data_IF_868818407243
#
_entry.id   IF_868818407243
#
_cell.length_a   1.000
_cell.length_b   1.000
_cell.length_c   1.000
_cell.angle_alpha   90.00
_cell.angle_beta   90.00
_cell.angle_gamma   90.00
#
_symmetry.space_group_name_H-M   'P 1'
#
loop_
_entity.id
_entity.type
_entity.pdbx_description
1 polymer ?
#
# COMPACT_ATOMS: atom_id res chain seq x y z
N UNK A 1 -40.97 -30.83 15.76
CA UNK A 1 -39.80 -30.82 15.86
C UNK A 1 -39.46 -31.95 16.62
N UNK A 2 -39.83 -33.26 16.17
CA UNK A 2 -39.13 -34.44 16.29
C UNK A 2 -38.28 -35.16 16.29
N UNK A 3 -37.02 -34.70 15.20
CA UNK A 3 -36.10 -35.36 14.30
C UNK A 3 -34.94 -34.74 14.86
N UNK A 4 -34.62 -34.22 15.84
CA UNK A 4 -33.24 -33.62 15.82
C UNK A 4 -32.45 -34.71 17.25
N UNK A 5 -33.30 -35.40 17.82
CA UNK A 5 -32.77 -36.01 19.36
C UNK A 5 -31.85 -37.42 18.66
N UNK A 6 -32.43 -37.76 17.92
CA UNK A 6 -31.87 -38.97 16.77
C UNK A 6 -30.10 -39.00 16.64
N UNK A 7 -30.10 -37.41 16.15
CA UNK A 7 -28.88 -36.82 15.28
C UNK A 7 -27.71 -36.26 16.80
N UNK A 8 -28.72 -36.12 17.50
CA UNK A 8 -27.57 -35.56 18.53
C UNK A 8 -26.55 -36.44 19.35
N UNK A 9 -27.83 -38.09 19.98
CA UNK A 9 -27.07 -38.81 20.50
C UNK A 9 -25.80 -39.79 19.97
N UNK A 10 -25.92 -39.49 18.90
CA UNK A 10 -24.60 -40.07 17.81
C UNK A 10 -23.37 -39.34 17.82
N UNK A 11 -23.32 -38.20 18.80
CA UNK A 11 -22.36 -37.59 18.94
C UNK A 11 -21.65 -38.49 20.36
N UNK A 12 -22.29 -38.75 20.82
CA UNK A 12 -22.26 -39.78 22.46
C UNK A 12 -21.85 -40.77 22.23
N UNK A 13 -20.87 -41.11 23.35
CA UNK A 13 -20.43 -42.72 24.18
C UNK A 13 -21.22 -43.08 25.29
N UNK A 14 -21.73 -43.99 24.98
CA UNK A 14 -23.13 -44.88 26.26
C UNK A 14 -22.20 -45.82 26.75
N UNK A 15 -21.31 -45.74 27.82
CA UNK A 15 -21.50 -47.17 28.91
C UNK A 15 -23.04 -47.61 29.87
N UNK A 16 -23.49 -48.88 29.11
CA UNK A 16 -24.60 -49.35 29.45
C UNK A 16 -24.02 -50.56 30.47
N UNK A 17 -25.03 -50.88 31.53
CA UNK A 17 -24.16 -51.47 32.63
C UNK A 17 -25.65 -52.52 33.15
N UNK A 18 -25.60 -53.62 32.61
CA UNK A 18 -27.11 -54.54 33.13
C UNK A 18 -26.75 -56.10 33.52
N UNK A 19 -27.03 -56.70 34.54
CA UNK A 19 -26.78 -58.22 34.97
C UNK A 19 -27.30 -58.94 34.01
N UNK A 20 -28.70 -58.94 33.38
CA UNK A 20 -29.66 -60.04 32.81
C UNK A 20 -28.55 -60.09 31.86
N UNK A 21 -28.52 -61.16 31.06
CA UNK A 21 -27.62 -61.23 29.40
C UNK A 21 -28.91 -60.92 28.65
N UNK A 22 -30.35 -61.07 28.89
CA UNK A 22 -31.35 -61.09 27.64
C UNK A 22 -31.28 -59.65 27.43
N UNK A 23 -31.93 -59.25 28.55
CA UNK A 23 -32.01 -57.70 28.75
C UNK A 23 -30.96 -56.82 28.32
N UNK A 24 -29.46 -57.31 28.52
CA UNK A 24 -28.46 -56.32 28.32
C UNK A 24 -28.11 -56.62 26.62
N UNK A 25 -28.24 -57.38 26.09
CA UNK A 25 -28.48 -57.65 24.71
C UNK A 25 -29.48 -57.31 24.00
N UNK A 26 -31.19 -57.03 24.19
CA UNK A 26 -31.50 -56.58 23.47
C UNK A 26 -31.44 -54.86 23.35
N UNK A 27 -31.33 -54.46 24.80
CA UNK A 27 -31.38 -52.97 24.82
C UNK A 27 -29.94 -52.43 24.36
N UNK A 28 -28.77 -53.21 24.16
CA UNK A 28 -27.73 -52.73 23.86
C UNK A 28 -27.92 -52.64 22.11
N UNK A 29 -28.65 -53.79 21.21
CA UNK A 29 -28.86 -53.58 19.91
C UNK A 29 -29.03 -52.19 19.57
N UNK A 30 -30.76 -51.81 20.39
CA UNK A 30 -31.64 -50.74 20.30
C UNK A 30 -30.82 -49.33 20.83
N UNK A 31 -29.93 -49.36 21.54
CA UNK A 31 -29.20 -48.30 22.18
C UNK A 31 -28.07 -48.30 20.50
N UNK A 32 -27.75 -49.02 19.93
CA UNK A 32 -26.77 -48.94 18.94
C UNK A 32 -27.42 -47.89 17.64
N UNK A 33 -28.47 -47.89 17.73
CA UNK A 33 -28.49 -47.04 16.60
C UNK A 33 -29.03 -45.83 17.04
N UNK A 34 -28.74 -45.03 18.44
CA UNK A 34 -29.10 -43.65 18.74
C UNK A 34 -27.42 -43.22 18.99
N UNK A 35 -26.57 -44.20 19.72
CA UNK A 35 -25.08 -43.70 19.94
C UNK A 35 -24.29 -43.86 19.17
N UNK A 36 -23.24 -42.98 19.70
CA UNK A 36 -22.15 -43.44 18.08
C UNK A 36 -21.37 -44.95 18.67
N UNK A 37 -20.84 -45.38 19.73
CA UNK A 37 -20.20 -46.10 20.80
C UNK A 37 -21.45 -46.65 21.69
N UNK A 38 -22.08 -47.72 22.33
CA UNK A 38 -22.17 -48.25 22.97
C UNK A 38 -21.47 -49.14 23.95
N UNK A 39 -20.31 -49.10 24.82
CA UNK A 39 -20.13 -50.07 25.65
C UNK A 39 -21.10 -50.59 26.29
N UNK A 40 -20.54 -52.27 26.76
CA UNK A 40 -21.52 -52.87 27.57
C UNK A 40 -20.72 -53.96 28.63
N UNK A 41 -21.20 -53.69 29.87
CA UNK A 41 -21.08 -54.61 30.73
C UNK A 41 -21.90 -55.27 31.93
N UNK A 42 -21.42 -56.41 32.30
CA UNK A 42 -22.47 -57.35 32.86
C UNK A 42 -22.33 -57.40 34.09
N UNK A 43 -21.71 -56.11 35.13
CA UNK A 43 -21.25 -56.04 36.17
C UNK A 43 -21.13 -54.71 36.45
N UNK A 44 -20.66 -54.25 37.83
CA UNK A 44 -20.50 -52.93 37.86
C UNK A 44 -18.66 -52.73 37.29
N UNK A 45 -17.86 -53.72 38.07
CA UNK A 45 -16.48 -54.18 38.09
C UNK A 45 -16.18 -53.91 36.58
N UNK A 46 -16.73 -54.92 35.59
CA UNK A 46 -16.82 -54.69 34.44
C UNK A 46 -16.99 -53.15 33.43
N UNK A 47 -17.88 -52.56 34.31
CA UNK A 47 -18.29 -51.45 33.92
C UNK A 47 -17.68 -50.08 34.36
N UNK A 48 -17.19 -50.33 35.45
CA UNK A 48 -15.60 -49.74 36.53
C UNK A 48 -14.56 -49.63 35.03
N UNK A 49 -13.99 -50.81 34.66
CA UNK A 49 -12.87 -50.84 33.69
C UNK A 49 -13.21 -50.71 32.38
N UNK A 50 -14.21 -50.60 31.83
CA UNK A 50 -14.73 -49.90 30.87
C UNK A 50 -14.54 -48.42 31.05
N UNK A 51 -14.93 -47.76 31.76
CA UNK A 51 -15.41 -46.71 31.57
C UNK A 51 -13.59 -45.72 32.41
N UNK A 52 -12.88 -46.44 32.46
CA UNK A 52 -11.28 -46.55 32.51
C UNK A 52 -10.40 -46.11 31.29
N UNK A 53 -11.39 -47.34 30.34
CA UNK A 53 -10.32 -47.55 29.36
C UNK A 53 -10.73 -47.06 28.11
N UNK A 54 -12.03 -46.33 28.16
CA UNK A 54 -12.94 -45.34 27.15
C UNK A 54 -13.82 -43.81 27.61
N UNK A 55 -13.52 -43.24 25.90
CA UNK A 55 -14.06 -41.99 26.50
C UNK A 55 -15.57 -42.06 26.61
N UNK A 56 -16.25 -42.64 27.71
CA UNK A 56 -17.90 -42.32 28.18
C UNK A 56 -18.30 -40.93 28.28
N UNK A 57 -19.24 -40.40 27.56
CA UNK A 57 -20.15 -39.02 27.80
C UNK A 57 -21.40 -39.34 28.76
N UNK A 58 -21.67 -41.01 28.56
CA UNK A 58 -23.38 -41.33 29.74
C UNK A 58 -23.35 -42.54 29.83
N UNK A 59 -23.57 -42.68 31.05
CA UNK A 59 -24.01 -44.16 32.11
C UNK A 59 -25.36 -44.06 31.97
N UNK A 60 -25.54 -45.65 31.48
CA UNK A 60 -27.23 -45.57 31.70
C UNK A 60 -26.41 -47.56 32.61
N UNK A 61 -26.94 -47.53 33.75
CA UNK A 61 -26.27 -48.81 34.98
C UNK A 61 -27.79 -49.17 35.30
N UNK A 62 -27.82 -50.41 35.88
CA UNK A 62 -28.77 -50.89 37.02
C UNK A 62 -27.97 -51.05 38.34
N UNK A 63 -29.07 -51.02 39.33
CA UNK A 63 -28.93 -50.75 40.73
C UNK A 63 -28.21 -51.67 40.96
N UNK A 64 -28.71 -52.60 40.83
CA UNK A 64 -28.37 -53.88 41.58
C UNK A 64 -28.27 -54.88 40.57
N UNK A 65 -26.54 -55.26 40.90
CA UNK A 65 -26.09 -56.04 39.93
C UNK A 65 -25.13 -56.74 41.12
N UNK A 66 -24.64 -58.26 40.78
CA UNK A 66 -23.42 -59.02 41.38
C UNK A 66 -21.95 -58.42 40.87
N UNK A 67 -21.00 -58.62 41.97
CA UNK A 67 -19.81 -58.69 42.19
C UNK A 67 -19.83 -56.83 42.75
N UNK A 68 -20.05 -56.18 41.89
CA UNK A 68 -20.27 -54.78 42.18
C UNK A 68 -21.29 -54.07 41.89
N UNK A 69 -22.24 -53.26 42.91
CA UNK A 69 -23.70 -52.73 42.37
C UNK A 69 -23.25 -51.30 41.55
N UNK A 70 -24.45 -50.86 40.97
CA UNK A 70 -24.37 -49.85 39.94
C UNK A 70 -24.27 -48.46 41.06
N UNK A 71 -24.72 -48.40 42.52
CA UNK A 71 -23.95 -47.35 43.02
C UNK A 71 -22.72 -47.19 43.54
N UNK A 72 -22.27 -48.36 43.86
CA UNK A 72 -20.70 -48.56 44.43
C UNK A 72 -19.79 -48.16 43.38
N UNK A 73 -20.12 -48.84 41.62
CA UNK A 73 -19.20 -48.04 40.45
C UNK A 73 -19.61 -47.26 40.35
N UNK A 74 -20.34 -46.46 40.49
CA UNK A 74 -20.55 -45.08 40.44
C UNK A 74 -19.45 -43.72 41.74
N UNK A 75 -19.99 -44.52 42.51
CA UNK A 75 -18.89 -44.21 44.03
C UNK A 75 -17.62 -43.89 43.48
N UNK A 76 -16.71 -45.10 42.72
CA UNK A 76 -15.80 -44.69 42.66
C UNK A 76 -15.46 -44.05 41.32
N UNK A 77 -16.30 -44.14 40.25
CA UNK A 77 -15.94 -43.21 39.37
C UNK A 77 -16.14 -41.71 38.97
N UNK A 78 -17.01 -40.98 40.70
CA UNK A 78 -17.19 -40.22 41.06
C UNK A 78 -15.81 -39.35 41.98
N UNK A 79 -15.13 -40.68 42.27
CA UNK A 79 -13.90 -39.74 42.84
C UNK A 79 -12.72 -39.27 41.86
N UNK A 80 -12.78 -39.21 40.70
CA UNK A 80 -12.22 -38.84 39.47
C UNK A 80 -13.26 -37.60 38.73
N UNK A 81 -14.53 -38.29 38.02
CA UNK A 81 -15.52 -37.56 37.67
C UNK A 81 -16.72 -37.03 38.30
N UNK A 82 -16.78 -36.03 38.73
CA UNK A 82 -18.02 -35.19 39.77
C UNK A 82 -19.29 -35.01 38.57
N UNK A 83 -19.07 -35.22 37.21
CA UNK A 83 -20.01 -34.27 36.69
C UNK A 83 -20.38 -35.40 35.34
N UNK A 84 -19.93 -36.10 35.14
CA UNK A 84 -20.50 -37.36 33.85
C UNK A 84 -21.65 -37.92 34.19
N UNK A 85 -22.66 -37.90 33.30
CA UNK A 85 -24.12 -37.62 33.51
C UNK A 85 -24.18 -39.12 33.40
N UNK A 86 -25.24 -39.97 34.41
CA UNK A 86 -25.31 -40.88 35.13
C UNK A 86 -26.87 -41.07 35.22
N UNK A 87 -27.69 -42.59 34.73
CA UNK A 87 -29.02 -42.84 34.70
C UNK A 87 -29.03 -44.55 35.19
N UNK A 88 -29.73 -44.53 36.26
CA UNK A 88 -30.04 -45.83 36.96
C UNK A 88 -31.59 -46.15 36.25
N UNK A 89 -31.19 -47.77 36.18
CA UNK A 89 -32.10 -48.34 35.86
C UNK A 89 -32.75 -49.00 37.13
N UNK A 90 -33.91 -49.02 37.89
CA UNK A 90 -34.50 -49.69 38.97
C UNK A 90 -35.70 -50.49 38.77
N UNK A 91 -35.92 -51.67 39.87
CA UNK A 91 -37.11 -52.08 40.37
C UNK A 91 -38.23 -50.46 41.39
N UNK A 92 -39.22 -50.98 41.11
CA UNK A 92 -40.28 -50.25 42.10
C UNK A 92 -39.64 -50.64 43.43
N UNK A 93 -39.02 -51.68 44.35
CA UNK A 93 -39.15 -51.73 45.63
C UNK A 93 -38.04 -51.08 46.00
N UNK A 94 -36.75 -50.40 44.89
CA UNK A 94 -35.59 -50.00 45.31
C UNK A 94 -35.75 -48.66 46.49
N UNK A 95 -36.67 -48.65 46.76
CA UNK A 95 -36.84 -47.19 47.37
C UNK A 95 -35.38 -46.55 48.73
N UNK A 96 -34.99 -47.48 49.24
CA UNK A 96 -33.70 -47.12 50.08
C UNK A 96 -32.35 -46.42 49.00
N UNK A 97 -32.38 -46.83 48.14
CA UNK A 97 -31.27 -46.30 47.15
C UNK A 97 -31.07 -44.81 46.67
N UNK A 98 -32.59 -44.77 46.76
CA UNK A 98 -32.64 -43.09 46.34
C UNK A 98 -32.09 -42.08 46.83
N UNK A 99 -31.91 -42.09 48.29
CA UNK A 99 -30.91 -41.17 48.73
C UNK A 99 -29.42 -41.32 48.70
N UNK A 100 -29.28 -42.33 48.49
CA UNK A 100 -27.77 -42.37 48.37
C UNK A 100 -27.23 -41.90 46.32
N UNK A 101 -28.56 -42.35 45.52
CA UNK A 101 -28.49 -41.27 44.30
C UNK A 101 -28.36 -40.52 44.17
N UNK A 102 -28.91 -39.41 44.97
CA UNK A 102 -29.58 -37.87 44.94
C UNK A 102 -27.68 -37.57 45.50
N UNK A 103 -27.47 -37.86 46.73
CA UNK A 103 -25.45 -37.59 47.10
C UNK A 103 -24.82 -38.03 46.14
N UNK A 104 -24.88 -38.91 44.80
CA UNK A 104 -24.15 -39.11 44.54
C UNK A 104 -24.27 -37.89 42.71
N UNK A 105 -25.22 -37.17 42.50
CA UNK A 105 -25.58 -36.08 41.72
C UNK A 105 -25.95 -36.88 40.49
N UNK A 106 -26.79 -37.91 40.77
CA UNK A 106 -27.45 -39.14 39.76
C UNK A 106 -28.37 -38.21 38.72
N UNK A 107 -28.61 -37.93 37.60
CA UNK A 107 -29.25 -36.70 36.80
C UNK A 107 -31.06 -37.75 36.59
N UNK A 108 -31.22 -38.85 36.90
CA UNK A 108 -32.22 -39.30 36.05
C UNK A 108 -32.55 -40.87 36.93
N UNK A 109 -33.75 -41.30 37.27
CA UNK A 109 -34.00 -42.95 37.41
C UNK A 109 -34.81 -43.57 36.30
N UNK A 110 -34.85 -44.72 35.93
CA UNK A 110 -35.84 -45.37 34.99
C UNK A 110 -36.29 -46.14 35.50
N UNK A 111 -37.48 -46.29 35.84
CA UNK A 111 -38.09 -47.70 36.78
C UNK A 111 -38.47 -48.77 35.39
N UNK A 112 -37.87 -49.94 35.96
CA UNK A 112 -38.07 -50.85 34.99
C UNK A 112 -39.46 -51.98 35.38
N UNK A 113 -40.10 -52.00 33.67
CA UNK A 113 -39.32 -52.44 32.44
C UNK A 113 -39.23 -50.96 31.95
N UNK A 114 -38.42 -51.33 31.48
CA UNK A 114 -37.51 -50.02 30.50
C UNK A 114 -38.19 -49.78 29.47
N UNK A 115 -39.32 -48.51 29.33
CA UNK A 115 -40.01 -48.01 28.21
C UNK A 115 -38.84 -47.09 26.95
N UNK A 116 -38.23 -47.58 26.30
CA UNK A 116 -37.53 -47.19 25.38
C UNK A 116 -37.65 -45.31 24.85
N UNK A 117 -38.90 -45.47 24.89
CA UNK A 117 -39.44 -44.05 24.48
C UNK A 117 -38.81 -42.84 25.36
N UNK A 118 -39.18 -43.29 26.74
CA UNK A 118 -39.07 -42.82 27.88
C UNK A 118 -37.03 -42.53 28.15
N UNK A 119 -36.77 -43.44 28.18
CA UNK A 119 -35.21 -43.09 28.31
C UNK A 119 -34.37 -42.82 27.27
N UNK A 120 -35.02 -42.74 25.84
CA UNK A 120 -34.24 -41.86 24.97
C UNK A 120 -34.21 -40.50 25.19
N UNK A 121 -35.73 -40.02 25.23
CA UNK A 121 -36.31 -38.71 25.74
C UNK A 121 -35.41 -38.32 27.01
N UNK A 122 -35.31 -38.69 27.86
CA UNK A 122 -34.21 -38.32 29.37
C UNK A 122 -32.55 -38.64 28.97
N UNK A 123 -32.57 -39.14 27.92
CA UNK A 123 -30.68 -39.10 27.88
C UNK A 123 -30.61 -37.84 26.56
N UNK A 124 -31.70 -37.61 25.92
CA UNK A 124 -31.52 -36.61 24.95
C UNK A 124 -31.33 -35.40 25.77
N UNK A 125 -32.40 -35.14 26.67
CA UNK A 125 -32.20 -33.50 27.89
C UNK A 125 -31.01 -33.59 27.95
N UNK A 126 -30.68 -34.49 28.60
CA UNK A 126 -29.37 -34.58 29.42
C UNK A 126 -27.78 -34.31 28.35
N UNK A 127 -27.87 -35.28 27.25
CA UNK A 127 -27.19 -34.79 26.06
C UNK A 127 -27.17 -33.79 25.69
N UNK A 128 -28.17 -32.83 25.22
CA UNK A 128 -28.18 -31.45 24.73
C UNK A 128 -27.84 -30.71 25.80
N UNK A 129 -27.94 -30.69 27.48
CA UNK A 129 -26.91 -29.63 27.82
C UNK A 129 -25.58 -29.72 27.94
N UNK A 130 -24.99 -31.16 27.76
CA UNK A 130 -23.41 -31.66 27.91
C UNK A 130 -22.99 -30.62 27.21
N UNK A 131 -23.88 -31.02 25.24
CA UNK A 131 -23.35 -30.57 23.82
C UNK A 131 -23.75 -28.91 23.86
N UNK A 132 -24.32 -28.47 25.07
CA UNK A 132 -24.60 -27.00 24.68
C UNK A 132 -23.14 -26.34 25.45
N UNK A 133 -22.74 -26.91 26.38
CA UNK A 133 -21.39 -26.71 27.27
C UNK A 133 -20.56 -27.01 26.52
N UNK A 134 -20.46 -27.97 26.05
CA UNK A 134 -19.24 -28.70 25.01
C UNK A 134 -19.25 -27.22 23.82
N UNK A 135 -20.02 -26.75 22.96
CA UNK A 135 -20.44 -25.58 22.50
C UNK A 135 -19.65 -24.02 22.83
N UNK A 136 -20.16 -24.62 23.86
CA UNK A 136 -19.60 -22.64 24.88
C UNK A 136 -18.69 -22.41 25.02
N UNK A 137 -18.03 -23.68 25.69
CA UNK A 137 -16.07 -24.03 25.55
C UNK A 137 -15.61 -23.68 24.40
N UNK A 138 -15.91 -24.35 23.19
CA UNK A 138 -15.54 -24.55 22.16
C UNK A 138 -15.35 -22.88 21.77
N UNK A 139 -16.56 -22.13 22.06
CA UNK A 139 -16.75 -21.01 21.37
C UNK A 139 -15.63 -19.83 22.23
N UNK A 140 -15.66 -19.99 23.42
CA UNK A 140 -15.17 -19.35 24.26
C UNK A 140 -13.37 -19.37 23.88
N UNK A 141 -13.02 -20.88 23.66
CA UNK A 141 -11.54 -21.09 23.23
C UNK A 141 -11.17 -20.42 21.99
N UNK A 142 -12.20 -20.46 20.50
CA UNK A 142 -12.12 -19.91 19.25
C UNK A 142 -12.00 -17.83 19.46
N UNK A 143 -13.13 -17.62 20.42
CA UNK A 143 -12.56 -16.17 20.74
C UNK A 143 -11.63 -15.66 21.38
N UNK A 144 -11.29 -16.41 22.45
CA UNK A 144 -9.56 -16.26 22.85
C UNK A 144 -8.36 -16.24 22.13
N UNK A 145 -8.80 -17.59 21.00
CA UNK A 145 -7.65 -17.33 19.74
C UNK A 145 -7.40 -15.88 19.29
N UNK A 146 -8.65 -15.19 18.88
CA UNK A 146 -9.03 -14.19 17.93
C UNK A 146 -8.49 -13.12 18.45
N UNK A 147 -8.83 -13.51 20.12
CA UNK A 147 -8.31 -12.31 21.26
C UNK A 147 -6.70 -12.14 21.07
N UNK A 148 -6.38 -13.14 21.33
CA UNK A 148 -4.58 -13.03 21.07
C UNK A 148 -4.18 -12.40 19.93
N UNK A 149 -4.52 -12.97 18.58
CA UNK A 149 -3.54 -12.69 17.52
C UNK A 149 -4.43 -11.12 17.74
N UNK A 150 -5.69 -10.05 18.14
CA UNK A 150 -5.38 -8.79 18.02
C UNK A 150 -4.57 -8.07 19.00
N UNK A 151 -4.63 -8.60 20.38
CA UNK A 151 -3.31 -8.16 21.52
C UNK A 151 -2.60 -7.82 20.79
N UNK A 152 -1.99 -9.10 19.94
CA UNK A 152 -0.33 -8.90 19.42
C UNK A 152 0.28 -8.30 18.43
N UNK A 153 -0.86 -8.00 17.88
CA UNK A 153 -1.02 -6.90 16.45
C UNK A 153 -1.52 -5.13 16.58
N UNK A 154 -2.58 -5.12 17.67
CA UNK A 154 -3.00 -3.90 18.03
C UNK A 154 -3.19 -3.33 19.42
N UNK A 155 -2.89 -2.33 19.97
CA UNK A 155 -3.32 -2.02 20.89
C UNK A 155 -4.54 -1.46 20.83
N UNK A 156 -5.01 -2.30 22.11
CA UNK A 156 -6.24 -2.12 22.64
C UNK A 156 -6.36 -1.51 24.03
N UNK A 157 -7.31 -0.10 23.82
CA UNK A 157 -8.02 0.26 25.25
C UNK A 157 -9.34 0.16 25.39
N UNK A 158 -9.81 -0.01 26.66
CA UNK A 158 -11.02 0.11 27.11
C UNK A 158 -11.45 1.36 28.05
N UNK A 159 -12.58 2.19 28.09
CA UNK A 159 -12.72 3.01 29.00
C UNK A 159 -14.21 3.12 29.50
N UNK A 160 -14.50 3.40 30.94
CA UNK A 160 -16.17 3.59 30.94
C UNK A 160 -16.65 4.99 30.16
N UNK A 161 -18.09 5.07 30.81
CA UNK A 161 -18.91 6.24 30.30
C UNK A 161 -18.55 7.68 30.44
N UNK A 162 -17.04 7.45 31.08
CA UNK A 162 -16.42 8.98 31.46
C UNK A 162 -15.20 8.97 30.89
N UNK A 163 -14.83 8.21 29.66
CA UNK A 163 -13.66 8.01 29.06
C UNK A 163 -12.44 8.17 29.80
N UNK A 164 -12.63 7.47 30.91
CA UNK A 164 -11.14 6.74 32.09
C UNK A 164 -11.29 5.44 31.54
N UNK A 165 -9.87 5.28 31.47
CA UNK A 165 -8.99 3.79 31.12
C UNK A 165 -9.45 3.00 31.79
N UNK A 166 -10.01 1.57 31.38
CA UNK A 166 -10.31 0.37 32.23
C UNK A 166 -9.68 -0.85 32.00
N UNK A 167 -8.86 -0.75 31.24
CA UNK A 167 -8.38 -1.81 30.46
C UNK A 167 -7.41 -1.25 29.19
N UNK A 168 -6.33 -2.19 29.16
CA UNK A 168 -5.33 -1.68 28.49
C UNK A 168 -4.45 -3.05 27.85
N UNK A 169 -4.12 -3.64 26.77
CA UNK A 169 -3.32 -4.94 26.49
C UNK A 169 -1.46 -4.75 26.85
N UNK A 170 -1.07 -5.99 26.49
CA UNK A 170 0.33 -5.36 26.77
C UNK A 170 1.31 -4.82 25.64
N UNK A 171 0.33 -4.80 24.26
CA UNK A 171 1.45 -4.08 23.20
C UNK A 171 1.02 -2.89 23.42
N UNK A 172 0.10 -2.13 23.59
CA UNK A 172 0.06 -0.46 24.46
C UNK A 172 1.12 -0.65 25.44
N UNK A 173 1.37 -1.16 26.42
CA UNK A 173 2.18 -0.83 27.13
C UNK A 173 4.04 -0.89 26.89
N UNK A 174 3.99 -1.44 25.95
CA UNK A 174 5.50 -1.53 25.09
C UNK A 174 5.34 -0.45 24.33
N UNK A 175 4.90 -0.34 23.47
CA UNK A 175 4.60 0.80 22.66
C UNK A 175 4.60 2.19 22.83
N UNK A 176 3.66 2.84 24.38
CA UNK A 176 3.37 4.00 25.03
C UNK A 176 4.48 3.86 25.91
N UNK A 177 5.32 2.90 26.61
CA UNK A 177 6.32 2.92 27.88
C UNK A 177 5.77 2.71 28.94
N UNK A 178 4.44 3.00 29.17
CA UNK A 178 3.52 3.12 30.25
C UNK A 178 3.18 1.87 30.70
N UNK A 179 3.37 1.98 32.27
CA UNK A 179 2.84 0.62 32.80
C UNK A 179 1.30 0.51 33.02
N UNK A 180 0.81 -0.69 33.01
CA UNK A 180 -0.74 -0.58 32.92
C UNK A 180 -1.40 0.30 33.98
N UNK A 181 -0.54 -0.13 35.84
CA UNK A 181 -0.50 0.93 36.81
C UNK A 181 -1.18 2.72 36.43
N UNK A 182 -0.23 3.21 35.60
CA UNK A 182 0.27 4.50 35.38
C UNK A 182 -1.26 4.67 34.37
N UNK A 183 -2.09 3.60 33.60
CA UNK A 183 -2.80 3.68 32.52
C UNK A 183 -3.92 3.90 33.33
N UNK A 184 -4.50 2.80 34.39
CA UNK A 184 -5.76 2.44 34.25
C UNK A 184 -6.28 3.92 35.48
N UNK A 185 -7.32 4.52 35.03
CA UNK A 185 -7.98 5.50 35.85
C UNK A 185 -7.67 6.72 34.83
N UNK A 186 -6.85 7.27 33.96
CA UNK A 186 -6.46 8.29 33.69
C UNK A 186 -7.18 8.63 32.22
N UNK A 187 -8.04 9.76 31.90
CA UNK A 187 -8.70 9.96 30.75
C UNK A 187 -7.72 9.63 29.65
N UNK A 188 -8.92 9.61 28.44
CA UNK A 188 -8.34 8.54 27.19
C UNK A 188 -7.43 10.06 26.72
N UNK A 189 -7.93 11.22 26.72
CA UNK A 189 -7.81 12.57 25.65
C UNK A 189 -5.97 12.97 26.81
N UNK A 190 -5.82 12.30 27.66
CA UNK A 190 -4.39 12.67 28.65
C UNK A 190 -3.01 12.13 27.89
N UNK A 191 -3.59 11.04 26.66
CA UNK A 191 -2.58 10.24 26.22
C UNK A 191 -1.98 11.93 24.68
N UNK A 192 -2.86 12.40 24.47
CA UNK A 192 -2.60 12.87 23.23
C UNK A 192 -1.39 13.60 23.31
N UNK A 193 -0.44 13.89 22.29
CA UNK A 193 0.63 14.44 21.69
C UNK A 193 0.18 16.46 21.81
N UNK A 194 0.75 16.78 22.25
CA UNK A 194 0.47 18.89 22.19
C UNK A 194 0.34 19.11 20.87
N UNK A 195 0.87 18.56 19.94
CA UNK A 195 0.83 18.65 18.34
C UNK A 195 -0.70 17.99 17.81
N UNK A 196 -1.38 17.29 18.60
CA UNK A 196 -2.80 17.07 18.03
C UNK A 196 -3.57 17.71 17.85
N UNK A 197 -4.53 18.09 17.27
CA UNK A 197 -5.63 19.19 16.95
C UNK A 197 -6.71 18.40 18.13
N UNK A 198 -7.19 19.91 19.02
CA UNK A 198 -8.48 20.04 19.93
C UNK A 198 -9.65 19.52 19.38
N UNK A 199 -9.69 19.75 17.80
CA UNK A 199 -10.78 19.57 17.16
C UNK A 199 -10.92 18.04 17.01
N UNK A 200 -10.14 17.24 17.14
CA UNK A 200 -10.18 15.67 16.61
C UNK A 200 -10.27 14.96 17.54
N UNK A 201 -10.27 15.24 19.17
CA UNK A 201 -10.69 14.90 20.07
C UNK A 201 -12.19 14.67 20.47
N UNK A 202 -12.92 16.02 20.41
CA UNK A 202 -13.97 16.55 20.36
C UNK A 202 -14.75 16.35 19.33
N UNK A 203 -14.23 15.67 18.09
CA UNK A 203 -15.28 14.60 17.26
C UNK A 203 -15.08 13.53 17.65
N UNK A 204 -13.88 13.15 18.48
CA UNK A 204 -14.03 11.76 18.83
C UNK A 204 -14.98 11.72 19.90
N UNK A 205 -15.00 12.17 20.62
CA UNK A 205 -15.98 12.28 22.04
C UNK A 205 -17.52 12.52 21.47
N UNK A 206 -17.72 13.58 20.42
CA UNK A 206 -19.09 13.68 20.15
C UNK A 206 -19.32 12.24 19.40
N UNK A 207 -19.21 11.97 18.60
CA UNK A 207 -19.63 10.55 17.92
C UNK A 207 -19.43 9.49 18.94
N UNK A 208 -18.40 8.66 19.56
CA UNK A 208 -18.61 7.56 20.48
C UNK A 208 -19.43 7.97 21.79
N UNK A 209 -19.65 9.15 22.20
CA UNK A 209 -20.58 9.57 22.94
C UNK A 209 -22.50 9.44 22.61
N UNK A 210 -22.50 9.45 21.05
CA UNK A 210 -23.48 9.40 20.43
C UNK A 210 -24.04 8.50 19.87
N UNK A 211 -23.46 7.00 20.39
CA UNK A 211 -23.49 5.41 19.79
C UNK A 211 -22.75 5.68 18.68
N UNK A 212 -21.61 6.30 17.77
CA UNK A 212 -21.56 6.40 16.49
C UNK A 212 -20.21 6.12 16.32
N UNK A 213 -19.69 5.51 15.32
CA UNK A 213 -18.28 4.45 15.45
C UNK A 213 -17.24 5.78 15.37
N UNK A 214 -16.03 5.66 15.74
CA UNK A 214 -15.07 6.91 15.25
C UNK A 214 -13.89 6.36 14.70
N UNK A 215 -13.25 6.79 13.12
CA UNK A 215 -11.99 6.67 12.84
C UNK A 215 -11.08 7.74 12.81
N UNK A 216 -9.92 7.65 13.00
CA UNK A 216 -8.75 8.66 12.26
C UNK A 216 -7.41 8.39 13.19
N UNK A 217 -6.41 9.20 12.75
CA UNK A 217 -5.57 9.40 13.15
C UNK A 217 -4.99 9.99 14.26
N UNK A 218 -4.28 9.42 14.92
CA UNK A 218 -4.09 9.90 16.55
C UNK A 218 -2.80 9.79 17.15
N UNK A 219 -2.02 11.04 17.23
CA UNK A 219 -1.09 11.26 17.73
C UNK A 219 -0.60 11.61 19.50
N UNK A 220 0.01 10.72 20.01
CA UNK A 220 -0.18 10.19 21.42
C UNK A 220 1.51 10.28 21.71
N UNK A 221 1.29 10.86 23.02
CA UNK A 221 2.40 11.23 23.34
C UNK A 221 3.25 9.74 24.74
N UNK A 222 4.67 9.28 24.19
CA UNK A 222 4.84 8.52 25.16
C UNK A 222 5.27 8.68 26.55
N UNK A 223 5.73 7.60 27.85
CA UNK A 223 5.94 7.75 29.10
C UNK A 223 7.12 8.67 29.12
N UNK A 224 8.22 8.68 27.96
CA UNK A 224 9.49 9.36 27.82
C UNK A 224 9.50 10.66 27.15
N UNK A 225 8.29 10.99 27.12
CA UNK A 225 7.92 12.29 26.36
C UNK A 225 8.00 12.33 24.64
N UNK A 226 8.38 10.85 23.69
CA UNK A 226 8.58 11.13 22.87
C UNK A 226 7.15 10.94 22.06
N UNK A 227 6.84 10.63 20.52
CA UNK A 227 5.20 11.11 20.05
C UNK A 227 5.55 9.54 19.30
N UNK A 228 4.07 8.92 18.86
CA UNK A 228 3.88 7.93 18.21
C UNK A 228 2.63 7.72 17.73
N UNK A 229 2.70 7.58 16.89
CA UNK A 229 0.64 7.63 15.74
C UNK A 229 0.35 6.74 15.83
N UNK A 230 -0.82 6.68 15.42
CA UNK A 230 -2.01 5.17 15.57
C UNK A 230 -3.31 5.63 14.68
N UNK A 231 -3.31 4.71 13.73
CA UNK A 231 -4.70 4.73 13.50
C UNK A 231 -5.64 3.89 14.37
N UNK A 232 -6.68 4.50 14.47
CA UNK A 232 -7.51 4.49 15.94
C UNK A 232 -8.96 4.18 15.12
N UNK A 233 -9.58 3.23 15.38
CA UNK A 233 -11.11 2.55 15.49
C UNK A 233 -11.61 2.76 16.90
N UNK A 234 -12.68 3.37 17.02
CA UNK A 234 -13.27 3.35 18.10
C UNK A 234 -14.94 3.26 17.98
N UNK A 235 -15.42 2.44 19.13
CA UNK A 235 -17.00 2.43 19.05
C UNK A 235 -17.32 2.26 20.80
N UNK A 236 -18.90 2.26 21.12
CA UNK A 236 -18.75 2.33 22.19
C UNK A 236 -19.43 1.26 22.74
N UNK A 237 -19.50 0.57 24.19
CA UNK A 237 -20.03 -0.35 24.94
C UNK A 237 -21.28 -0.20 25.24
N UNK A 238 -22.29 -0.66 25.18
CA UNK A 238 -24.04 -0.84 25.34
C UNK A 238 -23.64 -1.80 26.83
N UNK A 239 -24.44 -1.67 27.70
CA UNK A 239 -25.13 -2.41 28.69
C UNK A 239 -26.49 -3.31 28.22
N UNK A 240 -26.82 -4.11 29.01
CA UNK A 240 -28.09 -4.96 28.54
C UNK A 240 -29.66 -4.11 28.72
N UNK A 241 -29.67 -2.59 29.37
CA UNK A 241 -30.65 -1.76 29.21
C UNK A 241 -30.16 -0.80 27.58
N UNK A 242 -29.36 -1.06 27.00
CA UNK A 242 -29.03 -0.03 26.01
C UNK A 242 -28.10 1.25 26.16
N UNK A 243 -27.72 1.47 27.76
CA UNK A 243 -26.62 2.78 27.95
C UNK A 243 -25.94 2.16 27.98
N UNK A 244 -24.86 3.88 27.65
CA UNK A 244 -23.64 3.96 27.36
C UNK A 244 -22.79 3.20 28.53
N UNK A 245 -21.76 2.04 28.70
CA UNK A 245 -21.08 1.65 29.38
C UNK A 245 -19.61 2.08 29.59
N UNK A 246 -19.46 2.00 28.07
CA UNK A 246 -18.04 2.96 27.70
C UNK A 246 -17.45 2.52 26.60
N UNK A 247 -16.26 2.68 26.18
CA UNK A 247 -15.98 2.27 24.48
C UNK A 247 -14.77 1.55 25.08
N UNK A 248 -14.45 0.71 23.38
CA UNK A 248 -13.53 -0.32 22.92
C UNK A 248 -12.77 0.55 22.11
N UNK A 249 -11.35 1.04 22.00
CA UNK A 249 -10.65 1.12 20.89
C UNK A 249 -9.49 0.06 20.50
N UNK A 250 -9.49 0.00 19.23
CA UNK A 250 -8.49 -0.69 18.50
C UNK A 250 -7.37 0.20 17.85
N UNK A 251 -6.13 0.07 17.68
CA UNK A 251 -5.39 1.06 17.13
C UNK A 251 -3.96 0.24 16.93
N UNK A 252 -3.89 0.81 14.80
CA UNK A 252 -2.44 0.22 14.91
C UNK A 252 -1.63 1.30 14.74
N UNK A 253 -0.43 1.28 15.38
CA UNK A 253 0.64 1.80 14.96
C UNK A 253 1.04 2.05 13.57
N UNK A 254 1.01 3.40 13.39
CA UNK A 254 1.95 3.55 11.79
C UNK A 254 2.85 4.57 12.23
N UNK A 255 3.49 4.39 12.70
CA UNK A 255 4.77 5.50 13.48
C UNK A 255 6.11 5.45 12.60
N UNK A 256 6.04 3.96 12.61
CA UNK A 256 7.47 3.80 11.10
C UNK A 256 6.87 3.96 9.84
N UNK A 257 5.53 3.79 9.24
CA UNK A 257 5.10 4.03 8.14
C UNK A 257 4.90 5.31 7.51
N UNK A 258 4.89 5.98 8.55
CA UNK A 258 4.80 7.54 8.49
C UNK A 258 6.00 8.19 8.73
N UNK A 259 7.08 7.92 8.95
CA UNK A 259 8.42 7.93 9.08
C UNK A 259 9.26 7.83 8.34
N UNK A 260 8.71 6.62 6.82
CA UNK A 260 9.24 6.09 6.08
C UNK A 260 8.48 6.83 4.88
N UNK A 261 7.32 6.99 5.12
CA UNK A 261 6.57 7.98 4.00
C UNK A 261 7.31 9.33 3.67
N UNK A 262 7.76 10.00 4.96
CA UNK A 262 7.83 11.56 4.92
C UNK A 262 9.84 11.06 4.39
N UNK A 263 10.67 10.36 5.09
CA UNK A 263 11.89 10.23 3.95
C UNK A 263 11.68 9.95 3.11
N UNK A 264 11.06 9.31 2.20
CA UNK A 264 10.88 9.29 0.99
C UNK A 264 10.35 10.84 0.13
N UNK A 265 9.19 11.49 1.14
CA UNK A 265 9.32 12.32 0.42
C UNK A 265 10.09 13.49 0.41
N UNK A 266 10.73 14.00 1.38
CA UNK A 266 11.73 15.08 2.18
C UNK A 266 13.17 14.04 0.59
N UNK A 267 13.17 13.26 0.69
CA UNK A 267 14.62 12.85 -0.47
C UNK A 267 13.84 13.22 -1.84
N UNK A 268 12.41 13.31 -1.85
CA UNK A 268 11.98 13.28 -3.92
C UNK A 268 11.81 14.78 -3.61
N UNK A 269 11.53 15.65 -2.16
CA UNK A 269 12.26 17.06 -2.48
C UNK A 269 13.44 17.72 -2.81
N UNK A 270 14.10 17.05 -2.21
CA UNK A 270 15.69 17.37 -2.81
C UNK A 270 16.21 17.23 -3.95
N UNK A 271 15.54 15.92 -4.06
CA UNK A 271 16.12 15.55 -5.85
C UNK A 271 15.26 16.87 -6.68
N UNK A 272 14.31 17.23 -6.67
CA UNK A 272 13.54 17.84 -7.37
C UNK A 272 13.75 19.31 -7.14
N UNK A 273 14.68 19.36 -5.44
CA UNK A 273 15.47 21.31 -6.23
C UNK A 273 16.54 20.91 -6.20
N UNK A 274 17.39 19.80 -6.42
CA UNK A 274 18.58 19.81 -7.21
C UNK A 274 18.42 19.53 -8.83
N UNK A 275 17.96 19.15 -9.24
CA UNK A 275 17.30 19.04 -10.66
C UNK A 275 16.31 20.67 -10.93
N UNK A 276 16.40 21.54 -9.98
CA UNK A 276 15.75 22.93 -10.59
C UNK A 276 17.01 24.00 -10.63
N UNK A 277 18.01 23.45 -9.76
CA UNK A 277 18.83 24.39 -10.15
C UNK A 277 20.01 23.71 -10.77
N UNK A 278 20.18 22.47 -11.39
CA UNK A 278 20.92 22.87 -12.61
C UNK A 278 20.17 23.20 -13.71
N UNK A 279 19.00 23.06 -13.56
CA UNK A 279 17.95 23.21 -14.31
C UNK A 279 18.26 25.24 -15.03
N UNK A 280 18.50 25.96 -13.68
CA UNK A 280 18.61 27.31 -13.87
C UNK A 280 20.19 27.63 -14.26
N UNK A 281 21.22 26.59 -13.70
CA UNK A 281 22.65 27.11 -14.24
C UNK A 281 22.59 26.82 -15.44
N UNK A 282 22.08 25.70 -16.42
CA UNK A 282 22.18 25.34 -17.67
C UNK A 282 21.65 26.56 -18.45
N UNK A 283 20.50 27.07 -17.73
CA UNK A 283 19.47 28.26 -18.33
C UNK A 283 20.02 29.71 -18.81
N UNK A 284 20.99 29.85 -17.49
CA UNK A 284 22.04 31.05 -17.21
C UNK A 284 23.16 30.96 -18.28
N UNK A 285 23.87 29.63 -18.38
CA UNK A 285 24.72 29.39 -19.20
C UNK A 285 24.71 29.30 -20.70
N UNK A 286 23.45 28.99 -21.23
CA UNK A 286 22.68 28.98 -22.47
C UNK A 286 22.84 30.86 -22.88
N UNK A 287 21.94 31.55 -21.39
CA UNK A 287 21.87 32.64 -22.08
C UNK A 287 23.25 33.48 -22.03
N UNK A 288 24.06 33.33 -21.37
CA UNK A 288 25.59 34.09 -21.31
C UNK A 288 26.07 33.74 -23.07
N UNK A 289 26.00 32.25 -23.52
CA UNK A 289 26.59 32.06 -24.79
C UNK A 289 25.47 32.61 -25.96
N UNK A 290 24.00 32.56 -25.62
CA UNK A 290 23.39 33.31 -26.76
C UNK A 290 24.01 34.96 -26.68
N UNK A 291 23.91 35.31 -25.40
CA UNK A 291 24.71 37.05 -25.83
C UNK A 291 25.92 37.31 -26.27
N UNK A 292 27.34 36.04 -26.26
CA UNK A 292 28.00 36.09 -26.34
C UNK A 292 27.89 36.12 -28.40
N UNK A 293 27.66 35.16 -28.86
CA UNK A 293 27.24 34.88 -30.03
C UNK A 293 26.38 36.30 -30.74
N UNK A 294 25.65 36.44 -30.27
CA UNK A 294 24.67 38.00 -30.86
C UNK A 294 25.54 39.46 -30.94
N UNK A 295 26.62 39.52 -29.51
CA UNK A 295 27.89 40.51 -29.74
C UNK A 295 28.55 40.59 -31.13
N UNK A 296 29.14 38.42 -31.24
CA UNK A 296 30.34 38.42 -32.26
C UNK A 296 29.29 38.75 -33.82
N UNK A 297 28.09 38.33 -33.91
CA UNK A 297 27.66 38.83 -34.84
C UNK A 297 27.68 40.06 -35.15
N UNK A 298 27.31 40.97 -34.60
CA UNK A 298 26.81 42.28 -34.72
C UNK A 298 28.19 43.03 -34.99
N UNK A 299 29.58 42.40 -34.35
CA UNK A 299 30.65 42.68 -34.69
C UNK A 299 30.99 42.60 -36.31
N UNK A 300 30.96 41.49 -36.74
CA UNK A 300 30.98 40.71 -37.93
C UNK A 300 29.93 41.39 -38.64
N UNK A 301 28.89 42.17 -38.66
CA UNK A 301 28.11 42.84 -38.92
C UNK A 301 28.82 44.48 -39.56
N UNK A 302 29.22 44.66 -38.61
CA UNK A 302 29.95 46.35 -38.43
C UNK A 302 30.60 46.06 -39.27
N UNK A 303 31.74 45.58 -39.72
CA UNK A 303 32.89 45.04 -39.92
C UNK A 303 32.59 44.57 -41.49
N UNK A 304 31.19 43.69 -42.12
CA UNK A 304 30.78 43.72 -43.40
C UNK A 304 30.49 45.08 -44.12
N UNK A 305 29.80 45.50 -43.14
CA UNK A 305 29.29 47.35 -43.75
C UNK A 305 30.74 48.29 -43.86
N UNK A 306 31.93 48.03 -43.32
CA UNK A 306 32.88 48.85 -43.79
C UNK A 306 33.66 48.59 -44.54
N UNK A 307 33.28 47.25 -44.97
CA UNK A 307 33.99 46.53 -46.24
C UNK A 307 33.13 46.65 -47.49
N UNK A 308 31.63 46.85 -47.39
CA UNK A 308 30.90 47.09 -48.63
C UNK A 308 31.27 48.97 -48.75
N UNK A 309 31.15 49.75 -47.58
CA UNK A 309 31.76 51.20 -47.80
C UNK A 309 32.86 51.47 -48.37
N UNK A 310 34.19 51.18 -48.76
CA UNK A 310 35.23 50.71 -48.90
C UNK A 310 34.76 50.14 -50.47
N UNK A 311 34.42 49.17 -50.96
CA UNK A 311 33.99 48.65 -52.16
C UNK A 311 33.36 49.75 -52.93
N UNK A 312 32.52 50.40 -52.11
CA UNK A 312 31.73 51.33 -53.17
C UNK A 312 32.65 52.88 -53.91
N UNK A 313 33.49 53.07 -52.50
CA UNK A 313 34.12 54.10 -52.52
C UNK A 313 35.78 53.93 -54.04
N UNK A 314 35.82 51.97 -54.07
CA UNK A 314 36.66 51.90 -55.07
C UNK A 314 36.35 51.71 -56.19
N UNK A 315 34.72 51.34 -56.62
CA UNK A 315 33.57 51.19 -57.40
C UNK A 315 33.35 52.99 -58.37
N UNK A 316 33.27 54.29 -57.04
CA UNK A 316 33.26 55.42 -57.86
C UNK A 316 34.45 56.01 -58.51
N UNK A 317 35.54 55.31 -57.96
CA UNK A 317 36.86 55.74 -58.32
C UNK A 317 37.37 55.45 -59.78
N UNK A 318 37.24 54.11 -60.05
CA UNK A 318 36.88 53.20 -60.98
C UNK A 318 36.34 53.77 -62.17
N UNK A 319 35.05 54.24 -62.20
CA UNK A 319 33.60 54.69 -63.04
C UNK A 319 34.74 56.43 -63.18
N UNK A 320 35.33 57.15 -62.46
CA UNK A 320 35.70 58.46 -62.93
C UNK A 320 36.97 58.08 -64.19
N UNK A 321 37.68 57.35 -63.34
CA UNK A 321 38.68 56.88 -64.00
C UNK A 321 38.51 56.47 -65.76
N UNK A 322 37.59 55.93 -65.49
CA UNK A 322 37.10 55.29 -67.39
C UNK A 322 36.20 55.90 -68.00
N UNK A 323 35.64 57.36 -67.39
CA UNK A 323 35.12 58.52 -68.11
C UNK A 323 36.40 59.54 -68.93
N UNK A 324 37.61 59.66 -67.66
CA UNK A 324 38.78 60.13 -67.85
C UNK A 324 39.36 59.99 -69.18
N UNK A 325 39.59 58.53 -68.83
CA UNK A 325 40.06 57.21 -70.02
C UNK A 325 39.36 57.64 -71.61
N UNK A 326 37.74 57.80 -71.35
CA UNK A 326 36.89 57.97 -72.87
C UNK A 326 36.98 59.44 -73.30
N UNK A 327 37.37 60.37 -71.86
CA UNK A 327 37.67 61.96 -72.36
C UNK A 327 39.11 61.82 -73.14
N UNK A 328 39.87 61.30 -73.11
CA UNK A 328 41.34 61.34 -73.55
C UNK A 328 41.50 60.71 -74.73
N UNK A 329 40.54 59.70 -75.13
CA UNK A 329 40.78 58.85 -76.58
C UNK A 329 39.94 59.87 -77.20
N UNK A 330 38.91 60.60 -76.94
CA UNK A 330 38.17 61.97 -78.11
C UNK A 330 39.58 63.01 -78.36
N UNK A 331 39.73 63.37 -77.22
CA UNK A 331 41.16 64.40 -77.37
C UNK A 331 41.93 63.62 -78.29
N UNK A 332 42.63 62.74 -78.22
CA UNK A 332 43.38 62.02 -79.25
C UNK A 332 42.85 61.96 -80.68
N UNK A 333 41.77 61.50 -81.01
CA UNK A 333 41.02 61.56 -81.69
C UNK A 333 41.21 62.65 -82.48
N UNK A 334 40.54 63.93 -81.96
CA UNK A 334 40.95 64.88 -82.15
C UNK A 334 42.10 66.16 -82.89
N UNK A 335 43.30 65.31 -82.28
CA UNK A 335 44.33 65.66 -82.70
C UNK A 335 44.73 65.41 -83.71
N UNK A 336 44.43 64.23 -83.68
CA UNK A 336 44.87 63.15 -85.19
C UNK A 336 44.06 63.87 -86.51
N UNK A 337 43.16 64.87 -86.66
CA UNK A 337 42.43 65.27 -87.45
C UNK A 337 42.64 66.62 -88.37
N UNK A 338 43.91 67.46 -87.05
CA UNK A 338 44.81 68.85 -87.56
C UNK A 338 46.11 68.74 -86.96
N UNK A 339 47.02 67.98 -87.86
CA UNK A 339 48.49 68.07 -87.64
C UNK A 339 49.12 68.46 -89.18
N UNK A 340 49.86 69.67 -89.21
CA UNK A 340 50.91 69.95 -90.22
C UNK A 340 52.45 69.16 -88.99
N UNK A 341 53.35 69.03 -89.89
CA UNK A 341 54.38 68.30 -89.39
C UNK A 341 55.71 68.53 -88.31
N UNK A 342 55.93 69.78 -87.86
CA UNK A 342 56.75 69.97 -86.89
C UNK A 342 56.53 69.97 -85.55
N UNK A 343 54.93 69.41 -85.14
CA UNK A 343 54.40 68.99 -84.17
C UNK A 343 54.70 67.66 -83.39
N UNK A 344 55.03 66.71 -84.40
CA UNK A 344 54.75 65.45 -84.72
C UNK A 344 55.89 64.45 -83.46
N UNK A 345 56.97 65.58 -83.76
CA UNK A 345 57.81 64.49 -83.11
C UNK A 345 58.18 64.34 -81.42
N UNK A 346 57.85 65.82 -81.24
CA UNK A 346 57.90 66.08 -79.57
C UNK A 346 56.90 65.16 -79.12
N UNK A 347 55.10 65.50 -79.78
CA UNK A 347 53.92 64.65 -79.16
C UNK A 347 54.19 63.00 -79.13
N UNK A 348 55.27 62.47 -80.33
CA UNK A 348 55.43 61.04 -80.31
C UNK A 348 56.17 60.29 -79.23
N UNK A 349 57.64 61.69 -78.78
CA UNK A 349 58.06 60.88 -77.69
C UNK A 349 57.28 61.18 -76.47
N UNK A 350 56.32 61.74 -76.14
CA UNK A 350 55.60 62.29 -74.84
C UNK A 350 54.72 61.57 -75.31
N UNK A 351 54.10 60.45 -76.53
CA UNK A 351 53.11 59.42 -76.77
C UNK A 351 53.71 58.34 -76.46
N UNK A 352 55.17 57.96 -76.45
CA UNK A 352 55.70 56.92 -76.15
C UNK A 352 55.94 56.93 -74.73
N UNK A 353 56.46 57.85 -73.87
CA UNK A 353 56.21 58.04 -72.05
C UNK A 353 55.16 57.55 -71.76
N UNK A 354 53.93 58.42 -72.25
CA UNK A 354 52.49 57.95 -71.78
C UNK A 354 51.95 56.38 -72.38
N UNK A 355 52.71 56.09 -73.50
CA UNK A 355 51.82 54.37 -73.67
C UNK A 355 52.89 53.72 -72.70
N UNK A 356 54.62 54.08 -71.80
CA UNK A 356 54.92 53.18 -71.37
C UNK A 356 54.34 53.22 -70.14
N UNK A 357 54.02 54.66 -69.45
CA UNK A 357 53.27 54.75 -68.50
C UNK A 357 51.72 54.19 -67.70
N UNK A 358 50.82 54.02 -69.30
CA UNK A 358 49.72 53.34 -69.43
C UNK A 358 49.89 51.84 -68.93
N UNK A 359 50.72 51.42 -69.86
CA UNK A 359 51.21 50.06 -70.03
C UNK A 359 51.66 49.74 -68.43
N UNK A 360 52.37 50.57 -67.68
CA UNK A 360 52.86 50.02 -66.38
C UNK A 360 52.08 50.10 -65.18
N UNK A 361 50.43 50.77 -65.44
CA UNK A 361 49.57 51.11 -64.85
C UNK A 361 48.62 49.77 -65.09
N UNK A 362 48.83 49.72 -66.32
CA UNK A 362 47.85 47.94 -66.39
C UNK A 362 48.44 46.74 -66.06
N UNK A 363 49.74 47.00 -65.96
CA UNK A 363 50.61 45.75 -64.94
C UNK A 363 49.93 46.16 -63.99
N UNK A 364 49.99 47.02 -63.20
CA UNK A 364 49.85 47.24 -61.54
C UNK A 364 48.31 46.81 -61.51
N UNK A 365 47.34 47.26 -62.03
CA UNK A 365 46.20 47.08 -61.81
C UNK A 365 46.00 45.44 -62.23
N UNK A 366 46.62 45.16 -63.32
CA UNK A 366 46.39 43.30 -62.95
C UNK A 366 47.11 42.18 -62.36
N UNK A 367 47.98 43.22 -61.68
CA UNK A 367 48.69 42.50 -60.40
C UNK A 367 48.05 42.76 -59.15
N UNK A 368 47.23 43.84 -58.78
CA UNK A 368 46.52 44.15 -57.38
C UNK A 368 45.04 43.34 -57.93
N UNK A 369 44.48 42.71 -58.91
CA UNK A 369 43.40 42.20 -58.95
C UNK A 369 43.99 40.75 -58.70
N UNK A 370 45.08 40.36 -59.30
CA UNK A 370 45.46 38.86 -58.79
C UNK A 370 45.24 38.53 -57.49
N UNK A 371 45.66 39.78 -56.85
CA UNK A 371 45.91 39.68 -55.40
C UNK A 371 44.36 39.82 -54.75
N UNK A 372 43.99 40.43 -54.81
CA UNK A 372 42.23 40.58 -54.56
C UNK A 372 41.75 39.22 -54.87
N UNK A 373 41.81 38.62 -56.22
CA UNK A 373 40.85 37.58 -56.55
C UNK A 373 41.76 36.09 -55.50
N UNK A 374 42.50 36.67 -54.86
CA UNK A 374 43.24 35.36 -54.16
C UNK A 374 43.09 35.61 -52.77
N UNK A 375 42.53 36.87 -52.43
CA UNK A 375 41.94 37.16 -50.87
C UNK A 375 40.90 36.66 -51.05
N UNK A 376 39.66 37.15 -51.98
CA UNK A 376 38.29 36.93 -52.11
C UNK A 376 38.23 35.23 -52.14
N UNK A 377 38.85 34.60 -53.00
CA UNK A 377 39.40 33.29 -52.70
C UNK A 377 39.43 32.52 -51.50
N UNK A 378 40.44 32.83 -50.61
CA UNK A 378 40.56 32.88 -49.66
C UNK A 378 39.60 32.67 -48.67
N UNK A 379 39.22 34.34 -48.39
CA UNK A 379 37.87 34.56 -47.84
C UNK A 379 36.82 33.52 -47.89
N UNK A 380 36.73 33.60 -48.70
CA UNK A 380 35.49 32.42 -49.53
C UNK A 380 35.84 31.17 -48.65
N UNK A 381 36.93 30.85 -48.97
CA UNK A 381 37.08 29.33 -48.86
C UNK A 381 36.86 28.86 -46.98
N UNK A 382 36.95 30.25 -46.42
CA UNK A 382 37.08 30.13 -45.22
C UNK A 382 35.84 30.51 -44.35
N UNK A 383 35.25 30.74 -45.18
CA UNK A 383 33.38 31.20 -44.60
C UNK A 383 32.93 30.09 -44.93
N UNK A 384 32.92 29.19 -46.05
CA UNK A 384 32.76 27.90 -46.42
C UNK A 384 33.14 26.74 -45.10
N UNK A 385 34.19 26.82 -45.09
CA UNK A 385 34.63 26.21 -43.79
C UNK A 385 34.20 26.21 -42.31
N UNK A 386 34.04 27.67 -42.33
CA UNK A 386 32.91 27.87 -40.98
C UNK A 386 31.57 27.52 -41.10
N UNK A 387 30.99 27.82 -42.32
CA UNK A 387 29.61 27.11 -42.57
C UNK A 387 29.33 25.56 -42.15
N UNK A 388 30.16 25.06 -43.24
CA UNK A 388 30.15 23.42 -42.54
C UNK A 388 30.77 23.13 -41.17
N UNK A 389 31.48 23.29 -40.47
CA UNK A 389 31.83 23.69 -38.68
C UNK A 389 30.39 24.12 -37.98
N UNK A 390 30.11 24.98 -38.29
CA UNK A 390 28.47 25.75 -37.84
C UNK A 390 27.13 24.23 -37.96
N UNK A 391 27.78 24.16 -39.71
CA UNK A 391 25.92 22.94 -39.91
C UNK A 391 26.43 21.72 -38.99
N UNK A 392 27.63 21.25 -38.89
CA UNK A 392 27.62 20.29 -37.88
C UNK A 392 27.74 20.15 -36.83
N UNK A 393 27.77 20.97 -35.72
CA UNK A 393 27.63 21.67 -34.28
C UNK A 393 26.09 21.53 -34.68
N UNK A 394 25.20 22.27 -35.13
CA UNK A 394 24.11 22.00 -35.02
C UNK A 394 23.33 20.65 -35.40
N UNK A 395 23.92 19.79 -36.45
CA UNK A 395 23.34 18.49 -36.42
C UNK A 395 23.41 17.50 -35.08
N UNK A 396 24.55 17.86 -34.30
CA UNK A 396 25.32 17.21 -33.33
C UNK A 396 24.20 17.48 -32.11
N UNK A 397 23.79 18.98 -32.18
CA UNK A 397 22.75 19.98 -31.32
C UNK A 397 21.61 19.42 -31.36
N UNK A 398 21.15 18.89 -32.93
CA UNK A 398 19.58 18.38 -33.33
C UNK A 398 19.64 17.00 -32.65
N UNK A 399 20.59 16.13 -32.44
CA UNK A 399 20.97 14.82 -32.07
C UNK A 399 20.41 15.02 -30.76
N UNK A 400 21.38 15.60 -30.37
CA UNK A 400 21.41 16.07 -28.50
C UNK A 400 19.95 16.19 -28.26
N UNK A 401 19.20 17.42 -28.86
CA UNK A 401 17.79 17.20 -28.83
C UNK A 401 16.79 16.93 -28.71
N UNK A 402 16.65 15.43 -29.94
CA UNK A 402 16.18 14.43 -30.42
C UNK A 402 16.39 13.18 -29.35
N UNK A 403 17.50 13.39 -28.71
CA UNK A 403 17.67 11.85 -28.08
C UNK A 403 17.43 12.40 -26.37
N UNK A 404 17.29 14.08 -25.90
CA UNK A 404 16.35 14.46 -24.98
C UNK A 404 15.31 13.63 -25.20
N UNK A 405 14.35 12.95 -24.65
CA UNK A 405 12.94 12.35 -24.85
C UNK A 405 12.07 13.18 -25.06
N UNK A 406 11.52 13.33 -26.02
CA UNK A 406 10.31 14.03 -26.32
C UNK A 406 9.48 13.88 -25.51
N UNK A 407 9.11 15.14 -24.92
CA UNK A 407 7.93 15.49 -23.71
C UNK A 407 6.81 14.49 -23.84
N UNK A 408 6.30 14.37 -25.35
CA UNK A 408 5.70 13.13 -26.01
C UNK A 408 5.59 12.30 -25.34
N UNK A 409 6.74 11.48 -25.51
CA UNK A 409 6.94 9.84 -25.20
C UNK A 409 7.03 9.80 -23.69
N UNK A 410 7.79 10.47 -23.20
CA UNK A 410 7.06 11.14 -21.19
C UNK A 410 5.50 11.60 -20.65
N UNK A 411 5.15 11.86 -21.67
CA UNK A 411 3.86 12.04 -21.37
C UNK A 411 3.14 10.96 -21.84
N UNK A 412 3.40 10.29 -22.99
CA UNK A 412 2.70 8.57 -23.17
C UNK A 412 3.21 7.91 -22.21
N UNK A 413 4.29 7.60 -21.80
CA UNK A 413 4.98 6.80 -20.64
C UNK A 413 4.15 7.23 -19.55
N UNK A 414 3.71 8.80 -18.73
CA UNK A 414 2.84 8.85 -18.07
C UNK A 414 1.19 8.47 -18.29
N UNK A 415 0.77 8.72 -19.15
CA UNK A 415 -0.50 8.15 -19.84
C UNK A 415 -0.92 6.73 -19.69
N UNK A 416 0.18 6.03 -19.87
CA UNK A 416 -0.12 4.50 -20.02
C UNK A 416 -0.07 4.21 -18.90
N UNK A 417 1.19 4.65 -17.95
CA UNK A 417 1.18 3.86 -16.60
C UNK A 417 0.06 4.81 -15.58
N UNK A 418 -0.72 5.78 -16.32
CA UNK A 418 -1.63 6.03 -15.17
C UNK A 418 -2.82 5.45 -15.90
N UNK A 419 -3.15 5.12 -17.09
CA UNK A 419 -4.35 3.94 -17.39
C UNK A 419 -4.00 2.52 -17.12
N UNK A 420 -2.56 1.95 -16.88
CA UNK A 420 -2.57 0.78 -16.47
C UNK A 420 -2.40 0.74 -14.69
N UNK A 421 -2.48 1.59 -14.21
CA UNK A 421 -2.98 2.48 -12.44
C UNK A 421 -4.23 2.05 -12.08
N UNK A 422 -5.06 2.62 -12.80
CA UNK A 422 -6.72 2.76 -13.24
C UNK A 422 -6.77 1.63 -13.44
N UNK A 423 -6.46 0.34 -14.30
CA UNK A 423 -6.71 -0.85 -14.74
C UNK A 423 -6.60 -1.66 -13.34
N UNK A 424 -5.47 -1.67 -12.55
CA UNK A 424 -4.78 -2.32 -11.54
C UNK A 424 -5.98 -1.84 -10.38
N UNK A 425 -5.79 -0.78 -9.84
CA UNK A 425 -7.10 -0.67 -9.27
C UNK A 425 -8.57 -0.69 -9.28
N UNK A 426 -9.19 -1.09 -10.58
CA UNK A 426 -10.21 -1.67 -10.81
C UNK A 426 -10.11 -3.17 -10.54
N UNK A 427 -9.05 -3.39 -11.10
CA UNK A 427 -9.12 -4.69 -10.72
C UNK A 427 -8.99 -5.17 -9.15
N UNK A 428 -8.15 -4.47 -8.11
CA UNK A 428 -8.14 -4.49 -6.63
C UNK A 428 -9.77 -4.04 -6.38
N UNK A 429 -11.08 -3.48 -6.82
CA UNK A 429 -12.05 -2.95 -6.57
C UNK A 429 -12.81 -4.62 -7.14
N UNK A 430 -12.38 -4.91 -8.15
CA UNK A 430 -13.23 -6.34 -8.31
C UNK A 430 -12.90 -7.30 -7.33
N UNK A 431 -11.13 -7.73 -7.31
CA UNK A 431 -11.16 -8.33 -6.41
C UNK A 431 -11.57 -8.07 -4.88
N UNK A 432 -11.87 -6.92 -4.54
CA UNK A 432 -12.32 -6.77 -3.33
C UNK A 432 -13.98 -7.11 -2.92
N UNK A 433 -14.92 -6.76 -4.28
CA UNK A 433 -16.05 -7.04 -4.27
C UNK A 433 -16.20 -8.12 -4.57
N UNK A 434 -15.22 -9.26 -4.87
CA UNK A 434 -15.24 -10.47 -5.05
C UNK A 434 -14.65 -11.27 -3.60
N UNK A 435 -13.88 -10.88 -2.67
CA UNK A 435 -13.50 -11.19 -1.28
C UNK A 435 -14.77 -10.85 -0.42
N UNK A 436 -15.74 -9.77 -1.06
CA UNK A 436 -17.05 -8.86 -0.18
C UNK A 436 -18.37 -10.09 -0.63
N UNK A 437 -18.00 -10.57 -1.69
CA UNK A 437 -18.85 -11.71 -2.18
C UNK A 437 -18.32 -13.30 -2.20
N UNK A 438 -18.19 -13.74 -1.70
CA UNK A 438 -17.26 -14.91 -1.38
C UNK A 438 -17.12 -14.77 0.45
N UNK A 439 -16.87 -13.69 1.23
CA UNK A 439 -17.01 -13.66 2.11
C UNK A 439 -18.97 -13.67 2.90
N UNK A 440 -18.67 -15.20 2.89
CA UNK A 440 -20.62 -15.35 3.52
C UNK A 440 -21.08 -14.31 4.43
N UNK A 441 -22.17 -14.05 4.15
CA UNK A 441 -22.85 -12.53 4.59
C UNK A 441 -23.10 -13.29 6.24
N UNK A 442 -23.26 -14.86 6.72
CA UNK A 442 -22.87 -15.54 7.51
C UNK A 442 -21.83 -14.95 8.00
N UNK A 443 -20.91 -14.93 7.85
CA UNK A 443 -19.08 -14.70 8.38
C UNK A 443 -18.96 -13.25 8.61
N UNK A 444 -19.70 -12.17 7.93
CA UNK A 444 -19.69 -10.52 7.94
C UNK A 444 -20.55 -10.50 8.94
N UNK A 445 -21.56 -10.89 8.93
CA UNK A 445 -22.34 -10.48 9.91
C UNK A 445 -22.52 -11.17 11.33
N UNK A 446 -21.27 -12.31 11.61
CA UNK A 446 -20.56 -12.00 12.74
C UNK A 446 -19.53 -11.91 13.65
N UNK A 447 -18.82 -10.74 12.71
CA UNK A 447 -18.07 -10.25 12.83
C UNK A 447 -18.46 -8.99 12.95
N UNK A 448 -19.81 -7.80 12.79
CA UNK A 448 -20.43 -7.07 13.02
C UNK A 448 -21.31 -7.10 14.20
N UNK A 449 -21.97 -8.26 14.54
CA UNK A 449 -23.36 -8.09 15.79
C UNK A 449 -22.63 -8.67 16.50
#
# INVERSE_FOLDING_TARGET
MKTNSKNLLKNFNLLYVEDDDVVRTELSKLLLNFFNNVFVAKNGLEGLDLYHSNKIDIILSDINMPILNGIDMIKEIRKKDEEIPVIFTTAFSDNNYLLESIKLKVQEYIIKPVDIRSLIESISKIAKVKYQDTLLELSIKELSKFKDVIDSVNIVIKTNSKMKITYVNDLFCKISGYSKKELLGKEFKDLAHKDMSKDIYTSLYADVLNNKPWSGTLKNRKSDGSAYTTDCYMITLLDDNGEINGTISIQKDITQEQNKKREIQLALMRDKSDIFKRSQEGSLEQTIKINELSNQLQKAQEDLNKALTSIDKYMHSAQKYKIEIKNLKTELGLQKKNSSHTSSFKLMKENSDLKYQIKRLEDKVSYLREIQEKELSNLKLHYEMQEDEYKQSLEELEEKLNSIQNDEVLVEKLAYWKEKAKDESTKLEQLEKKIISVADGKLLSKIFN
#
